data_IF_530864014113
#
_entry.id   IF_530864014113
#
_cell.length_a   1.000
_cell.length_b   1.000
_cell.length_c   1.000
_cell.angle_alpha   90.00
_cell.angle_beta   90.00
_cell.angle_gamma   90.00
#
_symmetry.space_group_name_H-M   'P 1'
#
loop_
_entity.id
_entity.type
_entity.pdbx_description
1 polymer ?
#
# COMPACT_ATOMS: atom_id res chain seq x y z
N UNK A 1 30.62 -41.08 -59.04
CA UNK A 1 29.56 -41.87 -58.03
C UNK A 1 29.39 -40.60 -56.62
N UNK A 2 27.86 -41.13 -56.89
CA UNK A 2 26.75 -41.62 -56.23
C UNK A 2 27.44 -42.56 -55.17
N UNK A 3 27.01 -42.69 -53.99
CA UNK A 3 25.40 -42.08 -53.14
C UNK A 3 25.27 -42.23 -51.91
N UNK A 4 24.05 -41.26 -51.68
CA UNK A 4 23.07 -41.58 -51.34
C UNK A 4 22.78 -42.44 -49.72
N UNK A 5 22.44 -41.74 -49.06
CA UNK A 5 21.28 -42.47 -48.22
C UNK A 5 20.70 -41.00 -47.31
N UNK A 6 19.34 -41.54 -48.29
CA UNK A 6 18.07 -40.71 -47.65
C UNK A 6 17.15 -41.20 -46.16
N UNK A 7 16.62 -40.30 -45.64
CA UNK A 7 15.02 -40.98 -44.69
C UNK A 7 15.48 -41.45 -43.49
N UNK A 8 15.35 -40.43 -42.45
CA UNK A 8 13.78 -40.94 -42.00
C UNK A 8 13.03 -39.72 -41.44
N UNK A 9 11.96 -39.65 -42.15
CA UNK A 9 11.03 -38.21 -42.45
C UNK A 9 10.01 -38.04 -41.19
N UNK A 10 9.77 -36.62 -40.39
CA UNK A 10 8.94 -36.15 -40.21
C UNK A 10 8.16 -36.61 -38.78
N UNK A 11 7.82 -35.74 -37.84
CA UNK A 11 6.19 -35.01 -38.18
C UNK A 11 6.10 -33.93 -37.31
N UNK A 12 5.56 -32.64 -37.88
CA UNK A 12 4.82 -31.96 -37.06
C UNK A 12 5.16 -30.43 -36.30
N UNK A 13 6.09 -29.91 -36.62
CA UNK A 13 5.84 -28.63 -36.31
C UNK A 13 4.83 -27.98 -36.96
N UNK A 14 3.57 -27.85 -35.93
CA UNK A 14 2.59 -27.02 -36.40
C UNK A 14 2.46 -26.03 -36.66
N UNK A 15 2.56 -25.42 -37.52
CA UNK A 15 3.08 -23.87 -38.01
C UNK A 15 2.49 -22.47 -37.76
N UNK A 16 2.80 -21.81 -37.29
CA UNK A 16 2.27 -20.64 -36.43
C UNK A 16 0.96 -20.39 -37.32
N UNK A 17 0.42 -20.28 -38.66
CA UNK A 17 -0.99 -20.65 -39.20
C UNK A 17 -1.90 -21.63 -38.22
N UNK A 18 -1.43 -22.51 -38.28
CA UNK A 18 -2.10 -24.18 -37.76
C UNK A 18 -2.16 -24.06 -36.03
N UNK A 19 -0.92 -23.48 -35.84
CA UNK A 19 -1.49 -22.95 -33.95
C UNK A 19 -2.29 -22.03 -34.08
N UNK A 20 -2.54 -20.77 -34.95
CA UNK A 20 -3.75 -20.03 -34.76
C UNK A 20 -5.35 -20.66 -35.11
N UNK A 21 -4.54 -20.30 -36.12
CA UNK A 21 -6.61 -21.99 -36.70
C UNK A 21 -7.26 -22.77 -35.47
N UNK A 22 -5.96 -23.51 -34.59
CA UNK A 22 -6.51 -24.51 -33.78
C UNK A 22 -6.69 -23.67 -32.41
N UNK A 23 -5.85 -23.14 -32.32
CA UNK A 23 -6.51 -21.67 -31.01
C UNK A 23 -7.57 -21.46 -31.11
N UNK A 24 -7.78 -20.50 -32.47
CA UNK A 24 -9.07 -19.94 -33.25
C UNK A 24 -10.20 -20.76 -33.04
N UNK A 25 -10.34 -22.16 -32.75
CA UNK A 25 -11.66 -23.27 -32.29
C UNK A 25 -11.69 -23.69 -31.30
N UNK A 26 -10.67 -23.47 -30.30
CA UNK A 26 -10.48 -23.90 -29.01
C UNK A 26 -11.02 -22.26 -28.51
N UNK A 27 -10.97 -21.08 -29.07
CA UNK A 27 -11.32 -20.15 -28.39
C UNK A 27 -12.67 -19.51 -28.49
N UNK A 28 -13.44 -20.73 -29.39
CA UNK A 28 -14.47 -20.11 -29.76
C UNK A 28 -15.85 -20.30 -29.04
N UNK A 29 -16.45 -19.54 -28.42
CA UNK A 29 -17.52 -18.92 -27.55
C UNK A 29 -17.75 -19.33 -26.24
N UNK A 30 -16.82 -19.05 -25.08
CA UNK A 30 -17.99 -17.51 -24.22
C UNK A 30 -17.42 -16.68 -24.05
N UNK A 31 -18.25 -15.44 -25.17
CA UNK A 31 -18.09 -13.82 -25.17
C UNK A 31 -17.59 -13.79 -23.35
N UNK A 32 -16.38 -13.75 -23.28
CA UNK A 32 -16.01 -13.66 -21.69
C UNK A 32 -16.05 -12.35 -21.67
N UNK A 33 -16.99 -11.62 -20.96
CA UNK A 33 -17.66 -10.10 -20.53
C UNK A 33 -15.68 -9.95 -20.08
N UNK A 34 -15.16 -8.64 -20.31
CA UNK A 34 -14.06 -8.43 -20.30
C UNK A 34 -14.52 -8.53 -18.01
N UNK A 35 -13.51 -9.23 -17.77
CA UNK A 35 -13.57 -9.19 -15.96
C UNK A 35 -12.01 -8.55 -16.23
N UNK A 36 -12.62 -7.01 -16.22
CA UNK A 36 -11.87 -6.22 -15.10
C UNK A 36 -11.41 -6.61 -13.92
N UNK A 37 -9.62 -7.91 -13.96
CA UNK A 37 -9.42 -7.92 -12.62
C UNK A 37 -8.91 -6.91 -12.36
N UNK A 38 -9.82 -5.88 -11.65
CA UNK A 38 -9.19 -4.77 -10.53
C UNK A 38 -8.28 -5.53 -9.14
N UNK A 39 -7.66 -4.94 -9.47
CA UNK A 39 -6.47 -5.22 -8.24
C UNK A 39 -7.25 -4.43 -6.79
N UNK A 40 -8.38 -5.44 -6.55
CA UNK A 40 -9.06 -4.32 -5.21
C UNK A 40 -8.04 -4.53 -4.10
N UNK A 41 -7.45 -3.47 -3.52
CA UNK A 41 -7.29 -3.12 -2.63
C UNK A 41 -8.11 -2.84 -1.37
N UNK A 42 -8.20 -3.23 -0.41
CA UNK A 42 -9.65 -2.57 0.35
C UNK A 42 -9.68 -1.13 0.52
N UNK A 43 -11.01 -0.97 0.44
CA UNK A 43 -10.98 0.53 0.39
C UNK A 43 -11.05 1.30 1.49
N UNK A 44 -10.21 1.86 1.75
CA UNK A 44 -9.87 2.77 3.31
C UNK A 44 -10.31 3.97 3.11
N UNK A 45 -11.04 4.27 2.24
CA UNK A 45 -11.38 5.89 2.26
C UNK A 45 -12.31 5.99 3.80
N UNK A 46 -13.27 4.89 4.29
CA UNK A 46 -13.49 4.51 5.29
C UNK A 46 -13.32 4.42 6.59
N UNK A 47 -12.11 3.80 6.84
CA UNK A 47 -11.35 2.92 7.68
C UNK A 47 -11.10 3.64 8.92
N UNK A 48 -11.84 3.19 9.97
CA UNK A 48 -11.45 3.66 11.24
C UNK A 48 -10.57 2.97 11.77
N UNK A 49 -9.74 2.18 11.45
CA UNK A 49 -8.45 1.60 12.34
C UNK A 49 -8.40 0.72 13.59
N UNK A 50 -9.90 0.05 13.07
CA UNK A 50 -10.77 -0.78 14.77
C UNK A 50 -9.72 -1.64 15.12
N UNK A 51 -8.98 -2.68 14.21
CA UNK A 51 -7.77 -3.36 13.91
C UNK A 51 -8.08 -5.18 13.94
N UNK A 52 -9.49 -4.91 13.05
CA UNK A 52 -10.29 -6.41 13.73
C UNK A 52 -9.28 -7.10 12.17
N UNK A 53 -9.08 -6.77 10.93
CA UNK A 53 -8.40 -7.20 9.98
C UNK A 53 -6.71 -7.47 10.04
N UNK A 54 -6.24 -6.55 11.25
CA UNK A 54 -4.99 -7.69 11.21
C UNK A 54 -5.05 -8.43 12.13
N UNK A 55 -5.78 -8.51 13.56
CA UNK A 55 -6.27 -9.64 14.22
C UNK A 55 -6.55 -10.46 13.86
N UNK A 56 -7.12 -10.94 12.52
CA UNK A 56 -7.60 -12.26 11.78
C UNK A 56 -6.44 -12.89 10.49
N UNK A 57 -5.66 -11.74 10.72
CA UNK A 57 -4.56 -12.04 9.17
C UNK A 57 -3.76 -13.67 9.51
N UNK A 58 -3.67 -14.24 9.19
CA UNK A 58 -3.32 -15.76 9.55
C UNK A 58 -1.84 -16.16 9.41
N UNK A 59 -1.47 -14.70 8.24
CA UNK A 59 -0.27 -14.32 8.04
C UNK A 59 0.85 -14.07 8.55
N UNK A 60 -0.24 -12.71 8.53
CA UNK A 60 0.17 -11.24 9.72
C UNK A 60 1.02 -10.42 8.88
N UNK A 61 0.40 -10.87 7.35
CA UNK A 61 0.65 -9.68 6.19
C UNK A 61 0.11 -7.98 6.68
N UNK A 62 -1.23 -7.96 7.51
CA UNK A 62 -1.93 -6.96 7.80
C UNK A 62 -1.22 -6.10 8.96
N UNK A 63 -0.67 -4.90 9.03
CA UNK A 63 -0.05 -3.94 9.43
C UNK A 63 -0.57 -2.78 9.81
N UNK A 64 -1.05 -2.66 10.81
CA UNK A 64 -1.79 -1.40 11.71
C UNK A 64 -0.50 -0.18 11.88
N UNK A 65 -0.23 0.52 11.20
CA UNK A 65 0.48 2.07 11.49
C UNK A 65 0.16 2.27 13.33
N UNK A 66 1.52 1.72 13.92
CA UNK A 66 1.10 2.59 15.47
C UNK A 66 2.36 4.04 14.84
N UNK A 67 1.30 5.04 14.75
CA UNK A 67 1.28 6.58 14.40
C UNK A 67 2.07 7.08 15.43
N UNK A 68 2.78 6.90 16.61
CA UNK A 68 2.77 6.97 17.38
C UNK A 68 4.46 8.51 17.52
N UNK A 69 5.34 8.33 16.14
CA UNK A 69 6.37 8.82 16.22
C UNK A 69 5.54 10.46 14.69
N UNK A 70 4.44 10.37 14.12
CA UNK A 70 4.04 11.22 13.37
C UNK A 70 3.35 12.32 14.06
N UNK A 71 2.46 11.65 14.95
CA UNK A 71 1.52 12.18 15.40
C UNK A 71 1.91 13.19 16.68
N UNK A 72 2.22 12.09 17.34
CA UNK A 72 2.87 13.12 18.65
C UNK A 72 4.43 13.56 18.97
N UNK A 73 4.51 15.25 18.80
CA UNK A 73 5.46 15.66 18.50
C UNK A 73 6.93 15.23 20.12
N UNK A 74 5.94 14.68 21.04
CA UNK A 74 6.57 14.32 22.33
C UNK A 74 6.50 15.49 22.89
N UNK A 75 6.26 16.39 23.19
CA UNK A 75 6.00 18.04 23.64
C UNK A 75 5.80 17.87 25.49
N UNK A 76 5.32 16.76 26.19
CA UNK A 76 5.89 16.33 27.56
C UNK A 76 4.40 16.76 28.21
N UNK A 77 3.39 17.52 27.79
CA UNK A 77 2.16 17.95 28.60
C UNK A 77 1.43 16.42 28.99
N UNK A 78 1.65 15.34 28.71
CA UNK A 78 0.46 14.54 29.34
C UNK A 78 1.54 13.54 30.63
N UNK A 79 3.02 13.64 30.21
CA UNK A 79 4.09 13.67 31.62
C UNK A 79 3.33 14.08 32.52
N UNK A 80 3.64 15.21 32.21
CA UNK A 80 3.48 16.84 33.39
C UNK A 80 2.11 16.95 34.19
N UNK A 81 1.49 16.64 33.35
CA UNK A 81 -0.55 16.27 34.24
C UNK A 81 -0.63 14.90 34.40
N UNK A 82 0.22 14.13 34.51
CA UNK A 82 -0.18 12.46 35.09
C UNK A 82 0.13 12.75 36.37
N UNK A 83 -0.92 12.48 37.55
CA UNK A 83 -0.70 12.34 38.90
C UNK A 83 -0.24 11.05 39.20
N UNK A 84 0.04 9.73 38.17
CA UNK A 84 0.40 8.33 38.81
C UNK A 84 2.06 8.30 38.45
N UNK A 85 2.26 9.45 37.34
CA UNK A 85 3.67 8.83 36.72
C UNK A 85 3.38 7.42 36.28
N UNK A 86 1.95 7.45 35.21
CA UNK A 86 1.84 6.18 34.55
C UNK A 86 2.42 6.50 32.82
N UNK A 87 2.82 7.74 32.79
CA UNK A 87 3.66 8.55 31.05
C UNK A 87 4.91 8.44 31.58
N UNK A 88 5.28 7.97 31.54
CA UNK A 88 7.00 8.02 31.05
C UNK A 88 7.94 8.57 29.21
N UNK A 89 7.34 8.56 28.79
CA UNK A 89 7.97 9.18 27.55
C UNK A 89 7.24 9.74 26.52
N UNK A 90 6.09 9.30 26.60
CA UNK A 90 4.70 10.13 25.26
C UNK A 90 3.55 9.08 25.40
N UNK A 91 2.20 9.39 25.74
CA UNK A 91 0.99 9.38 25.61
C UNK A 91 0.72 7.99 24.92
N UNK A 92 1.62 7.17 24.15
CA UNK A 92 1.33 5.86 23.99
C UNK A 92 1.84 4.75 25.03
N UNK A 93 2.87 5.02 25.56
CA UNK A 93 3.80 4.20 26.61
C UNK A 93 2.92 4.70 28.33
N UNK A 94 1.64 4.27 28.25
CA UNK A 94 1.33 4.12 30.02
C UNK A 94 1.46 2.71 30.29
N UNK A 95 1.88 3.16 31.25
CA UNK A 95 1.75 2.16 32.61
C UNK A 95 0.29 1.54 32.39
N UNK A 96 -0.13 0.77 32.48
CA UNK A 96 -1.78 0.48 32.92
C UNK A 96 -1.82 -0.24 34.38
N UNK A 97 -0.33 -0.76 35.05
CA UNK A 97 -1.19 -0.30 36.80
C UNK A 97 -1.09 0.46 37.38
N UNK A 98 -0.37 1.92 37.09
CA UNK A 98 -0.27 3.12 37.36
C UNK A 98 -1.29 3.72 36.97
N UNK A 99 -2.21 3.95 35.79
CA UNK A 99 -2.97 4.56 35.31
C UNK A 99 -4.17 4.56 35.65
N UNK A 100 -4.72 5.32 36.47
CA UNK A 100 -6.46 5.43 37.10
C UNK A 100 -7.48 5.81 36.03
N UNK A 101 -7.33 6.19 34.84
CA UNK A 101 -7.95 6.33 33.76
C UNK A 101 -8.76 7.59 34.16
N UNK A 102 -7.61 8.88 34.47
CA UNK A 102 -8.14 10.09 35.24
C UNK A 102 -8.45 11.26 34.14
N UNK A 103 -8.08 10.62 32.86
CA UNK A 103 -8.17 11.58 31.47
C UNK A 103 -7.52 12.77 31.23
N UNK A 104 -6.66 13.26 32.26
CA UNK A 104 -5.81 14.66 32.27
C UNK A 104 -4.77 14.70 30.81
N UNK A 105 -4.51 13.74 31.03
CA UNK A 105 -2.92 13.60 29.09
C UNK A 105 -4.00 13.38 28.44
N UNK A 106 -5.47 13.44 28.09
CA UNK A 106 -6.24 13.80 26.81
C UNK A 106 -6.79 14.99 26.70
N UNK A 107 -6.93 16.01 28.08
CA UNK A 107 -7.46 17.10 28.02
C UNK A 107 -6.21 17.97 27.37
N UNK A 108 -5.17 17.43 27.97
CA UNK A 108 -3.82 18.73 27.82
C UNK A 108 -3.41 18.28 26.64
N UNK A 109 -3.83 17.05 26.17
CA UNK A 109 -2.87 17.16 24.50
C UNK A 109 -3.87 17.74 23.29
N UNK A 110 -2.90 18.39 22.63
CA UNK A 110 -3.60 19.43 21.58
C UNK A 110 -3.82 18.33 20.29
N UNK A 111 -2.76 17.09 20.62
CA UNK A 111 -2.89 16.02 19.41
C UNK A 111 -4.78 16.09 19.11
N UNK A 112 -5.10 15.96 17.92
CA UNK A 112 -6.51 15.65 17.93
C UNK A 112 -6.79 14.04 17.32
N UNK A 113 -8.18 13.79 17.81
CA UNK A 113 -8.76 12.71 17.60
C UNK A 113 -8.96 12.37 16.01
N UNK A 114 -7.69 11.66 15.43
CA UNK A 114 -7.45 11.31 13.73
C UNK A 114 -9.03 11.07 13.08
N UNK A 115 -9.33 12.00 12.39
CA UNK A 115 -9.89 11.91 10.56
C UNK A 115 -9.32 12.67 10.29
N UNK A 116 -9.31 14.38 10.82
CA UNK A 116 -9.29 15.51 9.50
C UNK A 116 -8.16 16.19 9.58
N UNK A 117 -7.30 15.90 10.91
CA UNK A 117 -6.45 16.40 11.73
C UNK A 117 -4.81 16.10 10.87
N UNK A 118 -4.82 15.02 10.37
CA UNK A 118 -3.12 14.65 9.83
C UNK A 118 -2.66 15.58 8.82
N UNK A 119 -2.12 16.20 9.21
CA UNK A 119 -1.12 16.96 8.08
C UNK A 119 -0.81 16.25 6.66
N UNK A 120 -1.04 16.31 5.48
CA UNK A 120 -0.64 15.71 4.15
C UNK A 120 0.19 16.46 3.79
N UNK A 121 1.10 15.19 3.70
CA UNK A 121 2.29 16.00 3.15
C UNK A 121 2.18 16.58 1.43
N UNK A 122 2.72 17.60 1.07
CA UNK A 122 2.63 19.02 0.37
C UNK A 122 2.97 18.13 -1.15
N UNK A 123 3.42 17.23 -1.32
CA UNK A 123 3.80 16.23 -2.77
C UNK A 123 3.75 14.79 -2.55
N UNK A 124 3.30 14.53 -3.25
CA UNK A 124 3.41 12.49 -3.54
C UNK A 124 4.52 12.40 -3.02
N UNK A 125 4.71 10.97 -2.01
CA UNK A 125 5.46 10.49 -1.47
C UNK A 125 6.28 9.19 -1.56
N UNK A 126 7.26 8.90 -1.76
CA UNK A 126 8.26 7.89 -2.11
C UNK A 126 8.44 7.20 -1.14
N UNK A 127 8.50 5.50 -1.10
CA UNK A 127 8.62 4.25 0.36
C UNK A 127 9.14 3.83 -0.32
N UNK A 128 10.69 4.39 -0.12
CA UNK A 128 11.72 4.09 -0.48
C UNK A 128 12.30 2.40 -0.59
N UNK A 129 11.75 1.44 0.63
CA UNK A 129 11.88 -0.22 0.40
C UNK A 129 11.09 -0.44 -0.57
N UNK A 130 10.01 0.08 -1.60
CA UNK A 130 9.55 0.19 -2.90
C UNK A 130 9.87 0.24 -3.86
N UNK A 131 10.97 1.10 -3.62
CA UNK A 131 11.70 1.90 -4.78
C UNK A 131 12.95 1.04 -5.02
N UNK A 132 12.82 0.60 -6.89
CA UNK A 132 14.09 -0.11 -7.08
C UNK A 132 14.53 1.05 -7.94
N UNK A 133 14.57 2.38 -8.10
CA UNK A 133 15.81 3.42 -8.68
C UNK A 133 15.40 3.48 -10.14
N UNK A 134 14.75 2.61 -10.99
CA UNK A 134 14.64 2.67 -12.36
C UNK A 134 14.50 4.03 -13.40
N UNK A 135 14.10 5.54 -12.10
CA UNK A 135 14.37 6.83 -12.79
C UNK A 135 13.49 6.67 -13.87
N UNK A 136 12.53 6.35 -14.19
CA UNK A 136 11.13 6.48 -15.11
C UNK A 136 9.95 7.83 -14.28
N UNK A 137 10.08 7.82 -13.23
CA UNK A 137 9.24 8.97 -12.70
C UNK A 137 9.80 10.63 -12.82
N UNK A 138 11.46 10.57 -12.79
CA UNK A 138 12.74 11.42 -12.94
C UNK A 138 12.17 12.17 -14.41
N UNK A 139 12.53 10.98 -15.16
CA UNK A 139 12.04 11.21 -16.79
C UNK A 139 10.78 11.84 -17.06
N UNK A 140 9.68 11.76 -16.49
CA UNK A 140 8.57 11.89 -16.69
C UNK A 140 8.15 12.99 -16.35
N UNK A 141 8.66 13.47 -14.82
CA UNK A 141 8.36 14.70 -14.39
C UNK A 141 8.80 16.29 -14.78
N UNK A 142 7.46 16.58 -15.79
CA UNK A 142 7.44 17.75 -16.56
C UNK A 142 8.35 19.10 -15.80
N UNK A 143 8.16 19.22 -14.32
CA UNK A 143 8.73 20.16 -14.05
C UNK A 143 10.45 19.98 -13.41
N UNK A 144 11.00 18.57 -13.73
CA UNK A 144 11.88 18.35 -13.08
C UNK A 144 11.85 18.68 -11.39
N UNK A 145 10.97 18.17 -11.61
CA UNK A 145 10.44 18.33 -9.59
C UNK A 145 11.13 17.08 -8.67
N UNK A 146 11.08 15.69 -9.81
CA UNK A 146 11.89 14.57 -8.97
C UNK A 146 13.37 13.97 -9.58
N UNK A 147 14.19 13.79 -8.69
CA UNK A 147 15.28 13.82 -8.95
C UNK A 147 16.22 12.88 -8.56
N UNK A 148 17.47 12.09 -8.52
CA UNK A 148 18.03 11.55 -8.00
C UNK A 148 19.47 12.15 -7.26
N UNK A 149 19.47 11.58 -5.96
CA UNK A 149 21.01 12.13 -5.03
C UNK A 149 21.02 10.75 -3.76
N UNK A 150 22.03 10.79 -3.99
CA UNK A 150 23.01 9.70 -2.94
C UNK A 150 22.31 8.75 -3.05
N UNK A 151 22.37 7.71 -4.71
CA UNK A 151 21.11 6.81 -5.03
C UNK A 151 20.05 6.70 -3.97
N UNK A 152 18.73 7.85 -3.63
CA UNK A 152 18.01 7.95 -3.32
C UNK A 152 16.94 9.16 -4.56
N UNK A 153 15.99 8.79 -4.79
CA UNK A 153 15.01 9.35 -5.21
C UNK A 153 14.17 10.40 -4.15
N UNK A 154 14.46 11.46 -4.26
CA UNK A 154 13.62 12.91 -4.30
C UNK A 154 12.59 13.56 -4.99
N UNK A 155 11.47 14.38 -4.56
CA UNK A 155 10.25 14.85 -5.08
C UNK A 155 10.36 16.43 -4.24
N UNK A 156 11.23 17.41 -4.75
CA UNK A 156 11.32 18.81 -4.56
C UNK A 156 9.68 19.37 -4.29
N UNK A 157 9.04 20.02 -2.99
CA UNK A 157 8.37 20.65 -2.53
C UNK A 157 7.73 21.47 -3.81
N UNK A 158 8.77 22.62 -3.57
CA UNK A 158 8.55 23.97 -4.60
C UNK A 158 8.64 23.72 -6.05
N UNK A 159 9.17 22.51 -6.72
CA UNK A 159 8.58 22.40 -8.09
C UNK A 159 7.99 21.95 -8.43
N UNK A 160 7.18 21.01 -7.39
CA UNK A 160 6.30 19.92 -8.18
C UNK A 160 5.11 20.50 -7.90
N UNK A 161 3.98 20.45 -9.32
CA UNK A 161 3.02 21.40 -9.33
C UNK A 161 1.79 20.35 -9.07
N UNK A 162 2.01 18.97 -8.46
CA UNK A 162 0.63 17.91 -8.14
C UNK A 162 0.17 17.20 -9.05
N UNK A 163 0.83 17.10 -10.48
CA UNK A 163 0.60 17.04 -11.54
C UNK A 163 0.63 15.09 -11.80
N UNK A 164 0.67 14.53 -10.64
CA UNK A 164 0.69 13.22 -10.31
C UNK A 164 1.23 12.21 -11.51
N UNK A 165 1.89 12.57 -12.79
CA UNK A 165 2.74 11.59 -13.48
C UNK A 165 3.75 10.94 -12.78
N UNK A 166 4.41 10.50 -11.74
CA UNK A 166 5.57 10.12 -10.78
C UNK A 166 4.96 8.95 -10.46
N UNK A 167 3.27 9.33 -9.95
CA UNK A 167 2.44 7.63 -9.54
C UNK A 167 1.93 7.32 -10.47
N UNK A 168 1.95 7.40 -11.26
CA UNK A 168 1.17 6.74 -12.75
C UNK A 168 1.60 6.07 -13.37
N UNK A 169 2.85 6.53 -13.71
CA UNK A 169 4.25 5.79 -14.71
C UNK A 169 5.08 4.98 -13.20
N UNK A 170 4.88 4.81 -12.24
CA UNK A 170 5.92 3.97 -11.58
C UNK A 170 5.33 2.51 -11.22
N UNK A 171 6.12 1.43 -11.97
CA UNK A 171 5.73 0.23 -12.08
C UNK A 171 5.80 -0.54 -10.84
N UNK A 172 6.68 0.39 -9.88
CA UNK A 172 7.01 -0.57 -8.59
C UNK A 172 5.49 0.11 -7.80
N UNK A 173 4.78 0.46 -7.90
CA UNK A 173 3.31 1.88 -6.58
C UNK A 173 4.11 2.40 -5.87
N UNK A 174 5.42 2.59 -5.77
CA UNK A 174 6.28 2.85 -4.72
C UNK A 174 6.69 4.72 -4.50
N UNK A 175 5.09 5.09 -5.76
CA UNK A 175 5.00 6.60 -4.64
C UNK A 175 3.58 6.85 -5.11
N UNK A 176 3.10 7.46 -3.59
CA UNK A 176 1.49 7.58 -3.04
C UNK A 176 1.31 9.35 -3.21
N UNK A 177 0.10 9.23 -3.70
CA UNK A 177 -0.30 10.97 -3.11
C UNK A 177 -0.51 11.00 -1.57
N UNK A 178 -1.06 12.46 -1.69
CA UNK A 178 -0.55 12.77 0.15
C UNK A 178 -1.69 12.00 0.84
N UNK A 179 -3.02 11.81 0.58
CA UNK A 179 -3.93 11.35 0.65
C UNK A 179 -4.01 9.57 0.72
N UNK A 180 -3.14 8.84 -0.36
CA UNK A 180 -2.93 7.43 -0.02
C UNK A 180 -2.10 7.48 0.40
N UNK A 181 -1.17 8.07 0.69
CA UNK A 181 -0.04 7.82 1.92
C UNK A 181 -0.27 7.67 3.11
N UNK A 182 -1.32 8.62 3.32
CA UNK A 182 -2.15 8.47 4.86
C UNK A 182 -2.87 7.30 4.87
N UNK A 183 -3.65 6.63 4.29
CA UNK A 183 -4.25 5.57 4.01
C UNK A 183 -3.36 4.39 4.00
N UNK A 184 -2.14 4.03 3.54
CA UNK A 184 -0.82 3.42 3.30
C UNK A 184 -0.40 3.31 4.89
N UNK A 185 0.11 4.49 5.74
CA UNK A 185 0.44 4.37 6.91
C UNK A 185 -0.90 3.68 7.90
N UNK A 186 -2.07 4.14 7.70
CA UNK A 186 -3.73 3.78 8.44
C UNK A 186 -3.10 2.43 8.52
N UNK A 187 -3.30 1.28 7.28
CA UNK A 187 -3.34 0.00 6.88
C UNK A 187 -1.89 -0.58 6.10
N UNK A 188 -1.03 -1.23 6.06
CA UNK A 188 -0.29 -1.71 5.00
C UNK A 188 -0.53 -3.03 4.97
N UNK A 189 -0.75 -3.49 3.75
CA UNK A 189 -0.33 -5.27 3.52
C UNK A 189 0.52 -5.89 2.65
N UNK A 190 1.19 -6.43 3.26
CA UNK A 190 2.37 -7.17 2.79
C UNK A 190 1.72 -8.29 1.31
N UNK A 191 1.61 -7.90 0.40
CA UNK A 191 1.26 -8.66 -0.86
C UNK A 191 1.80 -10.37 -1.03
N UNK A 192 3.31 -9.82 -0.53
CA UNK A 192 3.82 -11.62 -0.51
C UNK A 192 3.35 -12.36 0.42
N UNK A 193 3.44 -11.88 1.66
CA UNK A 193 2.66 -12.77 3.06
C UNK A 193 1.17 -12.69 2.78
N UNK A 194 0.47 -12.26 2.09
CA UNK A 194 -1.02 -11.95 1.67
C UNK A 194 -1.48 -13.72 0.73
N UNK A 195 -2.04 -14.70 0.89
CA UNK A 195 -2.60 -15.83 1.02
C UNK A 195 -4.34 -15.45 0.40
N UNK A 196 -4.83 -14.58 0.56
CA UNK A 196 -5.81 -13.81 0.02
C UNK A 196 -7.31 -14.79 0.46
N UNK A 197 -6.66 -14.71 1.95
CA UNK A 197 -7.98 -15.80 2.42
C UNK A 197 -9.30 -15.18 3.05
N UNK A 198 -8.94 -13.30 2.78
CA UNK A 198 -10.42 -13.08 2.64
C UNK A 198 -10.92 -12.62 4.26
N UNK A 199 -10.75 -13.09 5.53
CA UNK A 199 -10.66 -13.07 6.60
C UNK A 199 -11.11 -11.63 6.83
N UNK A 200 -10.13 -10.69 6.64
CA UNK A 200 -9.70 -9.49 7.13
C UNK A 200 -10.99 -8.76 6.23
N UNK A 201 -11.63 -9.08 5.17
CA UNK A 201 -13.21 -8.33 4.36
C UNK A 201 -13.90 -8.87 5.34
N UNK A 202 -14.59 -10.20 5.51
CA UNK A 202 -15.21 -10.54 6.90
C UNK A 202 -15.37 -9.74 7.94
N UNK A 203 -14.50 -9.89 8.59
CA UNK A 203 -14.43 -8.76 9.72
C UNK A 203 -14.35 -7.58 9.80
N UNK A 204 -14.61 -7.06 8.64
CA UNK A 204 -14.64 -5.55 8.73
C UNK A 204 -15.64 -4.90 8.54
N UNK A 205 -16.67 -4.05 9.87
CA UNK A 205 -17.45 -3.63 10.54
C UNK A 205 -18.36 -2.72 9.01
N UNK A 206 -17.37 -2.00 8.31
CA UNK A 206 -17.95 -1.20 7.07
C UNK A 206 -17.83 -1.29 6.41
N UNK A 207 -17.41 -2.85 5.74
CA UNK A 207 -18.25 -4.22 4.39
C UNK A 207 -19.50 -4.35 4.73
N UNK A 208 -20.35 -3.44 4.51
CA UNK A 208 -21.99 -3.90 4.70
C UNK A 208 -22.14 -5.09 3.82
N UNK A 209 -21.64 -5.18 2.85
CA UNK A 209 -21.36 -6.22 1.70
C UNK A 209 -21.52 -7.87 1.71
N UNK A 210 -21.02 -8.40 2.85
CA UNK A 210 -20.77 -9.76 3.24
C UNK A 210 -21.02 -10.14 4.62
N UNK A 211 -22.43 -9.23 4.98
CA UNK A 211 -23.18 -10.34 6.30
C UNK A 211 -23.73 -10.97 5.43
N UNK A 212 -23.81 -12.30 5.93
CA UNK A 212 -24.69 -13.51 5.54
C UNK A 212 -26.25 -12.88 5.07
#
# INVERSE_FOLDING_TARGET
>A
MFYNNRYLQRDAVVGKKTLRLIFKHLIQKEKSKKVVVKEEYPNLNSCIVCGLCSKVCPTGAIKLFKFRNIICENCGACIDVCPNNAITLDRFRVDKERCIKCGYCGIVCTLPVIKEEIPKPKTPVLVEDRCNRCGLCIKRCPEGAVYLKDDKVFIDEDRCKMCLSCINICPMKAIYSPTDYIKYLMVSIDIYSCISCRECEYVCPLNKHIAP
#
